data_IF_669831041771
#
_entry.id   IF_669831041771
#
_cell.length_a   1.000
_cell.length_b   1.000
_cell.length_c   1.000
_cell.angle_alpha   90.00
_cell.angle_beta   90.00
_cell.angle_gamma   90.00
#
_symmetry.space_group_name_H-M   'P 1'
#
loop_
_entity.id
_entity.type
_entity.pdbx_description
1 polymer ?
#
# COMPACT_ATOMS: atom_id res chain seq x y z
N UNK A 1 -42.34 -29.19 -51.28
CA UNK A 1 -43.91 -29.35 -50.18
C UNK A 1 -44.31 -31.01 -50.12
N UNK A 2 -44.17 -31.71 -48.95
CA UNK A 2 -44.93 -33.35 -48.75
C UNK A 2 -44.36 -33.05 -47.46
N UNK A 3 -45.18 -33.20 -46.49
CA UNK A 3 -45.27 -33.46 -45.21
C UNK A 3 -45.42 -34.83 -44.81
N UNK A 4 -45.33 -35.24 -43.94
CA UNK A 4 -45.76 -35.96 -42.78
C UNK A 4 -45.11 -35.83 -41.16
N UNK A 5 -46.35 -35.91 -40.81
CA UNK A 5 -46.89 -35.63 -39.35
C UNK A 5 -46.86 -37.11 -38.77
N UNK A 6 -46.47 -37.61 -38.00
CA UNK A 6 -47.06 -39.05 -37.12
C UNK A 6 -46.88 -38.25 -35.28
N UNK A 7 -48.22 -38.53 -34.96
CA UNK A 7 -48.71 -38.20 -33.61
C UNK A 7 -47.65 -38.51 -32.19
N UNK A 8 -47.93 -38.17 -31.51
CA UNK A 8 -47.74 -38.11 -29.86
C UNK A 8 -48.86 -38.72 -29.66
N UNK A 9 -48.66 -40.03 -28.71
CA UNK A 9 -49.64 -40.91 -28.05
C UNK A 9 -49.44 -40.60 -26.17
N UNK A 10 -49.93 -39.93 -25.43
CA UNK A 10 -49.73 -39.76 -24.12
C UNK A 10 -50.45 -40.61 -23.15
N UNK A 11 -49.94 -41.61 -22.42
CA UNK A 11 -50.60 -42.67 -21.53
C UNK A 11 -49.67 -42.29 -19.95
N UNK A 12 -50.72 -42.04 -18.56
CA UNK A 12 -50.28 -41.84 -17.82
C UNK A 12 -50.44 -42.58 -16.86
N UNK A 13 -49.18 -43.29 -15.99
CA UNK A 13 -49.36 -43.50 -14.51
C UNK A 13 -48.30 -43.44 -14.14
N UNK A 14 -48.33 -43.36 -12.44
CA UNK A 14 -47.46 -42.63 -11.35
C UNK A 14 -47.51 -44.33 -10.53
N UNK A 15 -46.16 -44.52 -9.91
CA UNK A 15 -45.95 -44.65 -8.52
C UNK A 15 -44.30 -44.84 -8.25
N UNK A 16 -43.94 -44.13 -7.34
CA UNK A 16 -42.83 -44.44 -6.48
C UNK A 16 -42.09 -45.67 -6.32
N UNK A 17 -40.63 -44.43 -6.47
CA UNK A 17 -39.62 -45.75 -5.93
C UNK A 17 -38.67 -45.14 -4.97
N UNK A 18 -37.99 -45.64 -4.12
CA UNK A 18 -37.88 -45.59 -2.56
C UNK A 18 -36.61 -45.03 -2.15
N UNK A 19 -36.14 -44.22 -1.22
CA UNK A 19 -35.00 -43.87 -0.67
C UNK A 19 -34.09 -44.92 -0.72
N UNK A 20 -33.18 -44.30 -0.38
CA UNK A 20 -31.17 -44.94 0.08
C UNK A 20 -30.47 -45.67 -0.87
N UNK A 21 -29.62 -44.96 -1.37
CA UNK A 21 -27.94 -45.24 -0.96
C UNK A 21 -27.31 -44.33 -1.56
N UNK A 22 -26.30 -43.70 -0.44
CA UNK A 22 -25.25 -42.86 -0.37
C UNK A 22 -23.90 -43.16 -1.42
N UNK A 23 -23.23 -42.15 -1.68
CA UNK A 23 -21.91 -42.18 -1.82
C UNK A 23 -21.65 -41.88 -3.29
N UNK A 24 -20.53 -41.26 -3.47
CA UNK A 24 -19.70 -40.57 -4.71
C UNK A 24 -20.46 -39.69 -5.88
N UNK A 25 -19.80 -38.48 -5.88
CA UNK A 25 -18.41 -37.75 -5.89
C UNK A 25 -18.46 -36.36 -5.27
N UNK A 26 -17.63 -35.84 -4.12
CA UNK A 26 -17.03 -34.45 -3.79
C UNK A 26 -15.83 -34.57 -4.25
N UNK A 27 -15.61 -33.89 -5.17
CA UNK A 27 -13.92 -34.26 -5.85
C UNK A 27 -13.90 -32.13 -5.71
N UNK A 28 -13.08 -32.54 -4.37
CA UNK A 28 -12.38 -31.44 -4.12
C UNK A 28 -12.22 -30.12 -4.65
N UNK A 29 -12.14 -29.29 -4.18
CA UNK A 29 -11.80 -27.82 -4.29
C UNK A 29 -11.09 -27.44 -2.84
N UNK A 30 -10.10 -27.81 -3.74
CA UNK A 30 -8.76 -27.51 -2.81
C UNK A 30 -8.46 -25.73 -2.78
N UNK A 31 -8.09 -24.98 -1.54
CA UNK A 31 -7.60 -23.76 -2.32
C UNK A 31 -6.15 -24.31 -2.31
N UNK A 32 -5.64 -23.25 -3.26
CA UNK A 32 -4.11 -22.85 -3.78
C UNK A 32 -3.58 -22.87 -2.26
N UNK A 33 -2.16 -23.34 -2.09
CA UNK A 33 -1.61 -23.06 -0.57
C UNK A 33 -0.91 -21.87 -1.18
N UNK A 34 -0.67 -20.72 -0.67
CA UNK A 34 -0.33 -19.32 -1.11
C UNK A 34 -0.05 -17.71 -0.49
N UNK A 35 -1.25 -17.65 0.57
CA UNK A 35 -1.92 -16.89 0.97
C UNK A 35 -1.80 -16.92 2.87
N UNK A 36 -1.03 -16.81 3.40
CA UNK A 36 -0.83 -16.84 4.97
C UNK A 36 -1.78 -16.29 5.61
N UNK A 37 -3.35 -15.88 6.03
CA UNK A 37 -3.88 -15.34 6.53
C UNK A 37 -3.45 -14.93 8.45
N UNK A 38 -2.71 -15.96 8.29
CA UNK A 38 -1.88 -15.76 9.97
C UNK A 38 -1.06 -14.24 9.74
N UNK A 39 -0.71 -14.23 8.63
CA UNK A 39 0.10 -12.92 8.25
C UNK A 39 -0.77 -11.48 8.81
N UNK A 40 -1.80 -11.64 8.04
CA UNK A 40 -3.02 -10.33 8.10
C UNK A 40 -2.86 -10.46 9.70
N UNK A 41 -3.55 -11.22 10.39
CA UNK A 41 -3.96 -11.62 11.82
C UNK A 41 -3.14 -10.70 12.42
N UNK A 42 -1.61 -11.32 12.63
CA UNK A 42 -0.19 -10.99 13.86
C UNK A 42 -0.04 -9.37 13.76
N UNK A 43 0.24 -9.00 11.82
CA UNK A 43 0.16 -7.69 11.94
C UNK A 43 -0.96 -6.87 12.18
N UNK A 44 -2.35 -7.09 11.85
CA UNK A 44 -3.59 -6.44 12.18
C UNK A 44 -3.72 -6.43 13.56
N UNK A 45 -2.84 -7.83 14.51
CA UNK A 45 -2.94 -7.80 15.56
C UNK A 45 -1.97 -6.74 16.20
N UNK A 46 -0.85 -6.20 15.83
CA UNK A 46 -0.23 -5.11 16.11
C UNK A 46 -0.83 -3.67 16.03
N UNK A 47 -1.38 -3.50 15.13
CA UNK A 47 -2.24 -2.27 14.72
C UNK A 47 -3.07 -2.25 15.75
N UNK A 48 -4.10 -3.57 16.34
CA UNK A 48 -4.92 -3.54 17.28
C UNK A 48 -4.22 -3.62 18.97
N UNK A 49 -3.34 -3.93 19.15
CA UNK A 49 -2.81 -3.75 20.25
C UNK A 49 -2.36 -2.05 20.87
N UNK A 50 -2.41 -0.81 19.86
CA UNK A 50 -2.63 0.15 20.19
C UNK A 50 -3.78 0.14 20.29
N UNK A 51 -4.88 -0.28 20.22
CA UNK A 51 -6.23 -0.03 20.22
C UNK A 51 -6.88 -0.50 21.56
N UNK A 52 -6.14 -1.87 22.00
CA UNK A 52 -6.65 -2.64 23.01
C UNK A 52 -6.24 -2.68 24.03
N UNK A 53 -6.00 -1.05 24.60
CA UNK A 53 -5.91 -0.52 25.68
C UNK A 53 -6.91 0.67 26.24
N UNK A 54 -8.57 0.17 25.35
CA UNK A 54 -9.00 1.40 25.42
C UNK A 54 -10.43 0.64 26.37
N UNK A 55 -10.15 -0.31 26.38
CA UNK A 55 -11.50 -1.73 27.15
C UNK A 55 -11.20 -1.74 28.35
N UNK A 56 -11.03 -0.33 29.46
CA UNK A 56 -11.43 -0.34 30.88
C UNK A 56 -12.77 0.27 31.09
N UNK A 57 -13.90 0.16 31.93
CA UNK A 57 -15.31 0.56 31.80
C UNK A 57 -14.91 2.29 32.31
N UNK A 58 -16.15 2.75 31.97
CA UNK A 58 -16.02 4.46 32.70
C UNK A 58 -16.58 3.91 34.68
N UNK A 59 -15.87 4.45 35.09
CA UNK A 59 -16.22 4.79 36.47
C UNK A 59 -14.89 5.93 37.49
N UNK A 60 -15.66 6.88 37.37
CA UNK A 60 -14.93 8.37 38.83
C UNK A 60 -14.34 9.09 37.66
N UNK A 61 -14.07 9.99 37.47
CA UNK A 61 -14.68 11.13 38.64
C UNK A 61 -15.06 12.68 37.21
N UNK A 62 -16.38 13.06 37.86
CA UNK A 62 -15.92 14.84 37.28
C UNK A 62 -15.33 16.07 38.21
N UNK A 63 -14.57 16.85 37.91
CA UNK A 63 -14.82 17.98 38.15
C UNK A 63 -13.95 19.32 37.55
N UNK A 64 -14.38 20.21 37.75
CA UNK A 64 -13.43 21.76 37.20
C UNK A 64 -13.17 21.86 36.06
N UNK A 65 -14.21 22.97 35.25
CA UNK A 65 -13.76 23.61 34.50
C UNK A 65 -12.73 25.42 34.93
N UNK A 66 -11.77 25.07 34.05
CA UNK A 66 -11.38 26.55 33.98
C UNK A 66 -10.07 26.21 32.50
N UNK A 67 -9.99 27.76 31.73
CA UNK A 67 -10.02 27.74 30.55
C UNK A 67 -8.02 27.66 30.15
N UNK A 68 -7.89 27.40 28.58
CA UNK A 68 -7.28 28.73 28.27
C UNK A 68 -7.32 28.04 26.64
N UNK A 69 -7.14 28.38 25.27
CA UNK A 69 -6.73 28.64 24.30
C UNK A 69 -5.46 28.12 24.18
N UNK A 70 -5.04 27.02 23.61
CA UNK A 70 -3.45 26.69 23.27
C UNK A 70 -4.05 25.45 22.20
N UNK A 71 -3.91 25.92 20.71
CA UNK A 71 -3.62 24.15 20.19
C UNK A 71 -2.86 23.51 20.26
N UNK A 72 -2.28 22.38 21.19
CA UNK A 72 -0.99 21.97 21.61
C UNK A 72 -1.65 20.66 20.85
N UNK A 73 -0.07 20.40 19.88
CA UNK A 73 0.04 19.32 19.17
C UNK A 73 -0.76 18.17 19.76
N UNK A 74 -1.28 17.35 19.35
CA UNK A 74 -1.63 15.80 20.03
C UNK A 74 -0.51 14.71 20.07
N UNK A 75 0.20 14.89 20.35
CA UNK A 75 1.59 13.74 20.27
C UNK A 75 1.79 13.26 20.99
N UNK A 76 1.69 11.68 21.01
CA UNK A 76 2.02 10.70 21.81
C UNK A 76 3.34 10.62 22.11
N UNK A 77 3.50 10.14 23.53
CA UNK A 77 5.22 9.61 23.75
C UNK A 77 6.15 8.66 22.55
N UNK A 78 5.39 8.57 21.58
CA UNK A 78 5.81 7.74 20.38
C UNK A 78 5.54 8.36 19.39
N UNK A 79 5.06 9.60 18.81
CA UNK A 79 5.89 10.64 18.01
C UNK A 79 4.82 9.93 16.53
N UNK A 80 3.28 9.41 17.02
CA UNK A 80 2.57 9.00 15.99
C UNK A 80 0.64 10.07 16.28
N UNK A 81 0.18 10.38 15.47
CA UNK A 81 -1.26 10.44 15.70
C UNK A 81 -1.89 9.68 16.65
N UNK A 82 -2.43 9.80 18.37
CA UNK A 82 -2.91 9.79 19.08
C UNK A 82 -3.71 8.54 18.70
N UNK A 83 -4.81 9.59 18.08
CA UNK A 83 -6.53 9.31 16.95
C UNK A 83 -6.60 9.47 15.86
N UNK A 84 -7.47 9.31 15.62
CA UNK A 84 -7.95 9.58 13.59
C UNK A 84 -8.40 10.54 14.01
N UNK A 85 -7.57 12.15 13.10
CA UNK A 85 -7.95 13.29 12.81
C UNK A 85 -8.60 13.75 11.74
N UNK A 86 -9.87 14.75 11.49
CA UNK A 86 -10.09 14.77 10.35
C UNK A 86 -10.37 16.61 10.54
N UNK A 87 -9.42 17.06 10.43
CA UNK A 87 -8.89 18.46 10.57
C UNK A 87 -8.81 19.15 9.01
N UNK A 88 -8.53 18.43 7.77
CA UNK A 88 -8.79 19.25 6.67
C UNK A 88 -7.36 19.40 6.67
N UNK A 89 -6.15 20.26 7.63
CA UNK A 89 -4.54 20.47 7.00
C UNK A 89 -4.15 19.85 6.18
N UNK A 90 -3.86 20.12 4.99
CA UNK A 90 -2.95 19.84 4.35
C UNK A 90 -1.28 20.34 4.25
N UNK A 91 -0.62 19.61 5.44
CA UNK A 91 0.59 19.82 5.48
C UNK A 91 1.49 18.82 4.29
N UNK A 92 2.62 19.74 3.34
CA UNK A 92 3.66 18.66 2.69
C UNK A 92 4.25 17.71 3.54
N UNK A 93 4.43 17.67 4.43
CA UNK A 93 5.18 17.02 5.73
C UNK A 93 4.29 17.18 6.90
N UNK A 94 3.39 15.78 6.68
CA UNK A 94 2.25 16.11 8.19
C UNK A 94 3.32 15.83 9.58
N UNK A 95 3.52 16.68 10.45
CA UNK A 95 4.16 16.44 11.54
C UNK A 95 3.62 15.97 12.90
N UNK A 96 1.89 15.82 12.89
CA UNK A 96 1.01 15.52 13.82
C UNK A 96 1.60 14.00 14.02
N UNK A 97 2.04 12.91 12.49
CA UNK A 97 3.00 11.85 12.63
C UNK A 97 3.48 11.81 11.73
N UNK A 98 4.96 11.05 12.35
CA UNK A 98 6.08 11.45 11.15
C UNK A 98 7.21 10.63 11.87
N UNK A 99 8.29 10.76 11.29
CA UNK A 99 10.00 10.67 11.86
C UNK A 99 10.08 11.81 12.46
N UNK A 100 10.00 11.92 13.91
CA UNK A 100 10.80 12.77 14.53
C UNK A 100 12.16 12.65 14.44
N UNK A 101 13.22 13.74 15.26
CA UNK A 101 14.34 14.21 14.45
C UNK A 101 15.39 13.14 14.87
N UNK A 102 14.92 12.01 15.90
CA UNK A 102 15.66 10.98 16.25
C UNK A 102 15.81 9.66 14.82
N UNK A 103 14.93 10.54 14.36
CA UNK A 103 14.60 9.11 13.25
C UNK A 103 13.57 8.19 13.36
N UNK A 104 13.26 8.33 14.44
CA UNK A 104 11.89 7.34 15.03
C UNK A 104 11.10 7.96 14.42
N UNK A 105 9.72 6.84 14.16
CA UNK A 105 8.30 7.39 13.54
C UNK A 105 7.18 6.89 13.65
N UNK A 106 6.22 7.00 13.25
CA UNK A 106 4.97 6.31 12.99
C UNK A 106 4.35 6.72 12.03
N UNK A 107 3.93 5.91 11.40
CA UNK A 107 2.98 6.22 10.52
C UNK A 107 1.47 7.11 10.43
N UNK A 108 1.12 7.55 9.40
CA UNK A 108 0.16 8.49 10.23
C UNK A 108 -1.22 7.65 9.58
N UNK A 109 -2.29 7.96 10.35
CA UNK A 109 -3.68 7.39 10.15
C UNK A 109 -4.06 8.15 9.15
N UNK A 110 -5.25 8.40 8.46
CA UNK A 110 -5.91 8.70 7.52
C UNK A 110 -6.56 10.27 7.97
N UNK A 111 -6.59 11.57 7.34
CA UNK A 111 -7.29 12.16 8.17
C UNK A 111 -8.54 12.31 7.41
N UNK A 112 -9.99 12.38 8.25
CA UNK A 112 -11.37 12.11 7.14
C UNK A 112 -11.43 12.99 6.36
N UNK A 113 -11.01 14.58 6.46
CA UNK A 113 -11.46 15.64 5.42
C UNK A 113 -10.27 15.64 4.20
N UNK A 114 -9.51 14.90 4.31
CA UNK A 114 -8.35 15.17 3.40
C UNK A 114 -8.82 13.78 2.46
N UNK A 115 -9.31 12.83 3.53
CA UNK A 115 -9.58 11.48 2.06
C UNK A 115 -11.02 11.65 1.35
N UNK A 116 -11.80 12.61 2.38
CA UNK A 116 -13.06 13.09 1.16
C UNK A 116 -12.51 13.73 0.37
N UNK A 117 -11.60 14.84 0.39
CA UNK A 117 -11.57 15.63 -0.45
C UNK A 117 -10.33 15.36 -1.71
N UNK A 118 -9.84 13.83 -1.08
CA UNK A 118 -8.92 13.18 -2.18
C UNK A 118 -9.38 13.69 -3.56
N UNK A 119 -10.48 13.19 -4.39
CA UNK A 119 -10.81 13.02 -5.64
C UNK A 119 -10.74 14.09 -6.26
N UNK A 120 -11.39 15.33 -5.68
CA UNK A 120 -10.82 16.32 -6.32
C UNK A 120 -9.95 16.61 -6.58
N UNK A 121 -8.18 16.72 -5.99
CA UNK A 121 -7.14 16.97 -6.51
C UNK A 121 -6.55 17.08 -7.69
N UNK A 122 -6.12 18.36 -8.06
CA UNK A 122 -5.16 18.44 -9.78
C UNK A 122 -3.96 17.25 -9.47
N UNK A 123 -3.64 16.68 -10.65
CA UNK A 123 -2.90 15.55 -10.55
C UNK A 123 -3.70 14.11 -10.31
N UNK A 124 -4.69 13.81 -10.04
CA UNK A 124 -5.46 13.18 -10.16
C UNK A 124 -5.82 12.05 -11.88
N UNK A 125 -5.13 11.02 -11.42
CA UNK A 125 -5.85 9.79 -12.35
C UNK A 125 -6.05 8.51 -12.12
N UNK A 126 -6.82 8.12 -13.18
CA UNK A 126 -7.59 6.81 -12.84
C UNK A 126 -6.88 5.64 -13.85
N UNK A 127 -6.70 4.53 -13.51
CA UNK A 127 -6.36 3.20 -13.98
C UNK A 127 -6.92 2.38 -13.07
N UNK A 128 -7.60 0.95 -13.95
CA UNK A 128 -8.12 -0.23 -13.31
C UNK A 128 -9.11 -0.23 -12.29
N UNK A 129 -9.80 1.09 -12.38
CA UNK A 129 -10.71 1.15 -10.86
C UNK A 129 -10.32 1.71 -10.09
N UNK A 130 -8.94 2.17 -9.70
CA UNK A 130 -8.24 2.71 -8.87
C UNK A 130 -7.51 4.18 -8.86
N UNK A 131 -7.65 5.22 -7.85
CA UNK A 131 -7.23 6.26 -7.88
C UNK A 131 -6.12 6.53 -7.84
N UNK A 132 -5.21 7.57 -8.36
CA UNK A 132 -3.98 7.44 -8.38
C UNK A 132 -3.79 9.17 -7.99
N UNK A 133 -2.99 9.74 -7.35
CA UNK A 133 -2.41 11.31 -7.52
C UNK A 133 -0.69 11.42 -7.72
N UNK A 134 -0.81 11.97 -8.89
CA UNK A 134 0.99 12.02 -9.13
C UNK A 134 0.83 13.57 -8.66
N UNK A 135 2.44 13.70 -8.11
CA UNK A 135 2.50 14.98 -7.72
C UNK A 135 3.10 15.53 -8.66
N UNK A 136 4.03 15.20 -9.59
CA UNK A 136 4.20 16.16 -10.89
C UNK A 136 3.33 16.62 -11.78
N UNK A 137 1.98 15.88 -11.64
CA UNK A 137 0.97 16.35 -12.49
C UNK A 137 -0.13 17.77 -11.44
N UNK A 138 0.68 17.72 -10.72
CA UNK A 138 -0.62 18.85 -9.78
C UNK A 138 -0.07 20.21 -10.22
N UNK A 139 -1.16 21.12 -10.44
CA UNK A 139 -1.43 22.23 -10.74
C UNK A 139 -0.97 22.79 -9.57
N UNK A 140 -0.74 22.88 -8.31
CA UNK A 140 -0.32 23.25 -7.33
C UNK A 140 1.08 23.54 -7.55
N UNK A 141 2.13 23.86 -7.76
CA UNK A 141 3.70 24.49 -7.67
C UNK A 141 4.15 24.34 -6.53
N UNK A 142 3.70 24.25 -5.25
CA UNK A 142 4.68 23.77 -4.08
C UNK A 142 4.40 22.30 -4.05
N UNK A 143 3.16 21.68 -4.21
CA UNK A 143 3.00 19.86 -4.64
C UNK A 143 4.25 19.37 -5.64
N UNK A 144 3.96 20.26 -6.47
CA UNK A 144 4.44 19.55 -8.42
C UNK A 144 6.19 19.79 -7.87
N UNK A 145 6.45 20.58 -6.83
CA UNK A 145 7.88 20.83 -6.69
C UNK A 145 8.65 19.97 -5.46
N UNK A 146 7.75 19.46 -4.93
CA UNK A 146 8.36 18.93 -3.22
C UNK A 146 8.53 17.30 -3.56
N UNK A 147 9.73 17.08 -3.45
CA UNK A 147 10.46 15.73 -3.15
C UNK A 147 10.30 15.26 -1.66
N UNK A 148 10.12 14.06 -1.53
CA UNK A 148 10.13 13.65 -0.07
C UNK A 148 10.64 12.72 0.09
N UNK A 149 11.62 12.53 1.37
CA UNK A 149 12.24 11.17 1.73
C UNK A 149 10.76 9.79 1.83
N UNK A 150 11.47 8.95 1.47
CA UNK A 150 10.35 7.70 1.42
C UNK A 150 9.49 7.87 2.65
N UNK A 151 9.90 7.99 3.54
CA UNK A 151 8.64 7.83 4.91
C UNK A 151 8.10 8.43 5.30
N UNK A 152 8.24 10.21 4.56
CA UNK A 152 7.41 11.43 4.25
C UNK A 152 6.24 11.43 3.50
N UNK A 153 6.85 10.62 2.41
CA UNK A 153 6.39 10.59 0.74
C UNK A 153 4.74 9.67 1.82
N UNK A 154 5.11 8.29 2.00
CA UNK A 154 3.94 7.10 2.48
C UNK A 154 3.06 8.29 3.69
N UNK A 155 3.51 9.20 4.51
CA UNK A 155 2.69 9.97 5.41
C UNK A 155 1.82 10.91 4.77
N UNK A 156 2.57 11.38 3.28
CA UNK A 156 1.54 12.34 3.07
C UNK A 156 0.82 12.09 1.98
N UNK A 157 0.59 10.67 1.59
CA UNK A 157 -0.38 9.89 0.72
C UNK A 157 -0.82 9.15 1.84
N UNK A 158 -0.86 8.93 3.09
CA UNK A 158 -1.61 8.15 3.93
C UNK A 158 -3.36 9.14 4.46
N UNK A 159 -2.20 10.33 4.65
CA UNK A 159 -3.17 11.48 5.36
C UNK A 159 -4.30 11.39 4.54
N UNK A 160 -4.26 10.91 3.38
CA UNK A 160 -6.23 11.13 2.55
C UNK A 160 -6.26 9.60 2.00
N UNK A 161 -6.11 8.86 2.77
CA UNK A 161 -6.62 7.28 2.53
C UNK A 161 -5.81 6.71 1.55
N UNK A 162 -4.68 6.83 1.00
CA UNK A 162 -4.08 6.51 0.11
C UNK A 162 -2.73 5.94 0.50
N UNK A 163 -1.57 5.68 -0.11
CA UNK A 163 -0.19 5.36 0.22
C UNK A 163 0.40 5.55 -0.78
N UNK A 164 1.36 5.17 -1.18
CA UNK A 164 2.30 5.24 -2.22
C UNK A 164 1.89 4.02 -3.26
N UNK A 165 2.23 4.04 -4.64
CA UNK A 165 2.05 3.30 -5.33
C UNK A 165 2.81 2.20 -5.56
N UNK A 166 2.08 0.86 -5.88
CA UNK A 166 2.43 -0.59 -5.58
C UNK A 166 1.60 -1.10 -6.83
N UNK A 167 3.00 -1.38 -7.37
CA UNK A 167 2.87 -1.80 -8.70
C UNK A 167 2.81 -4.02 -8.74
N UNK A 168 1.57 -3.84 -8.68
CA UNK A 168 0.88 -5.32 -8.67
C UNK A 168 1.25 -6.27 -10.30
N UNK A 169 0.90 -5.36 -11.17
CA UNK A 169 0.37 -6.05 -12.61
C UNK A 169 1.60 -5.08 -13.36
N UNK A 170 1.68 -5.45 -14.64
CA UNK A 170 2.61 -4.86 -15.88
C UNK A 170 1.75 -3.83 -16.21
N UNK A 171 0.45 -4.12 -16.61
CA UNK A 171 -0.24 -2.72 -17.33
C UNK A 171 -0.46 -1.64 -16.35
N UNK A 172 -0.42 -1.92 -14.70
CA UNK A 172 -0.35 -0.68 -13.84
C UNK A 172 0.82 0.05 -14.10
N UNK A 173 1.87 -0.56 -14.30
CA UNK A 173 3.16 -0.19 -14.06
C UNK A 173 3.98 0.57 -15.56
N UNK A 174 2.94 -0.11 -16.29
CA UNK A 174 3.57 0.70 -18.14
C UNK A 174 2.46 2.00 -18.00
N UNK A 175 0.91 1.68 -17.71
CA UNK A 175 0.30 2.88 -17.08
C UNK A 175 1.02 4.15 -16.19
N UNK A 176 1.52 3.91 -15.25
CA UNK A 176 2.31 5.07 -14.91
C UNK A 176 3.30 5.39 -15.33
N UNK A 177 4.33 4.64 -16.03
CA UNK A 177 5.51 4.83 -17.08
C UNK A 177 4.85 6.11 -18.16
N UNK A 178 3.42 5.98 -18.41
CA UNK A 178 2.98 6.41 -19.50
C UNK A 178 3.03 8.00 -19.09
N UNK A 179 2.98 8.18 -17.79
CA UNK A 179 2.77 9.25 -16.95
C UNK A 179 4.33 10.31 -16.71
N UNK A 180 5.23 9.80 -16.73
CA UNK A 180 6.46 9.94 -16.53
C UNK A 180 6.87 11.30 -17.20
N UNK A 181 6.42 12.10 -18.40
CA UNK A 181 6.80 13.29 -18.69
C UNK A 181 7.88 14.22 -19.19
N UNK A 182 9.11 13.12 -18.60
CA UNK A 182 10.52 14.04 -18.05
C UNK A 182 10.98 13.93 -16.67
N UNK A 183 10.22 13.31 -15.79
CA UNK A 183 10.38 12.93 -14.42
C UNK A 183 11.43 12.25 -14.37
N UNK A 184 12.43 12.54 -13.38
CA UNK A 184 13.65 11.78 -13.04
C UNK A 184 13.71 9.96 -12.97
N UNK A 185 12.53 10.69 -11.84
CA UNK A 185 12.34 9.60 -10.90
C UNK A 185 11.52 9.46 -9.66
N UNK A 186 10.81 9.02 -9.38
CA UNK A 186 9.52 9.10 -8.42
C UNK A 186 9.84 7.62 -7.41
N UNK A 187 9.34 7.54 -6.30
CA UNK A 187 9.21 6.71 -4.83
C UNK A 187 8.04 5.77 -5.59
N UNK A 188 7.92 5.02 -4.98
CA UNK A 188 7.06 3.36 -4.68
C UNK A 188 6.84 3.12 -3.12
N UNK A 189 5.60 2.37 -3.36
CA UNK A 189 5.72 2.08 -1.44
C UNK A 189 6.68 0.75 -1.48
N UNK A 190 7.59 0.09 -2.75
CA UNK A 190 8.32 -0.96 -1.95
C UNK A 190 9.62 -0.89 -0.71
N UNK A 191 9.54 -1.43 -0.32
CA UNK A 191 10.32 -1.43 1.02
C UNK A 191 10.79 -3.02 1.38
N UNK A 192 12.49 -3.86 1.23
CA UNK A 192 13.25 -4.43 1.75
C UNK A 192 12.65 -4.88 2.86
N UNK A 193 12.18 -6.00 3.62
CA UNK A 193 12.33 -6.44 5.10
C UNK A 193 13.20 -6.91 5.99
N UNK A 194 13.88 -5.52 6.06
CA UNK A 194 15.37 -5.85 7.18
C UNK A 194 15.64 -4.42 8.28
N UNK A 195 13.97 -5.02 8.47
CA UNK A 195 13.71 -4.07 9.82
C UNK A 195 13.17 -5.40 11.33
N UNK A 196 13.63 -4.78 12.25
CA UNK A 196 12.70 -5.83 13.70
C UNK A 196 11.26 -6.67 13.20
N UNK A 197 11.55 -7.72 13.07
CA UNK A 197 9.49 -8.47 13.19
C UNK A 197 9.97 -8.70 11.62
N UNK A 198 10.84 -8.96 10.91
CA UNK A 198 10.95 -9.53 9.41
C UNK A 198 12.00 -10.70 9.47
N UNK A 199 12.52 -11.57 10.37
CA UNK A 199 12.97 -12.12 10.54
C UNK A 199 12.22 -13.33 10.35
N UNK A 200 11.23 -13.78 9.15
CA UNK A 200 10.47 -14.98 9.05
C UNK A 200 11.48 -16.03 7.66
N UNK A 201 11.74 -16.84 7.81
CA UNK A 201 12.15 -17.95 6.45
C UNK A 201 12.18 -17.41 5.27
N UNK A 202 10.86 -17.21 4.88
CA UNK A 202 10.26 -17.07 3.71
C UNK A 202 10.71 -16.09 3.26
N UNK A 203 11.43 -14.56 3.70
CA UNK A 203 12.00 -13.61 3.28
C UNK A 203 13.70 -13.80 3.02
N UNK A 204 14.48 -15.14 3.39
CA UNK A 204 15.52 -15.05 3.47
C UNK A 204 15.98 -15.79 1.52
N UNK A 205 16.67 -15.43 1.35
CA UNK A 205 17.65 -14.26 1.09
C UNK A 205 17.14 -13.25 1.18
N UNK A 206 17.37 -12.15 2.13
CA UNK A 206 16.47 -10.45 2.12
C UNK A 206 16.37 -10.09 0.60
N UNK A 207 17.75 -9.92 0.19
CA UNK A 207 17.82 -9.02 -0.89
C UNK A 207 17.17 -9.91 -2.27
N UNK A 208 16.60 -10.90 -2.16
CA UNK A 208 15.59 -11.92 -3.14
C UNK A 208 14.42 -12.04 -3.06
N UNK A 209 13.91 -12.05 -1.43
CA UNK A 209 12.66 -12.48 -1.10
C UNK A 209 12.13 -11.99 -0.17
N UNK A 210 12.62 -11.09 0.35
CA UNK A 210 12.39 -10.13 1.39
C UNK A 210 11.48 -8.22 1.12
N UNK A 211 11.84 -8.35 -0.42
CA UNK A 211 10.86 -7.26 -1.14
C UNK A 211 9.60 -7.34 -1.15
N UNK A 212 8.66 -6.45 -0.95
CA UNK A 212 7.02 -6.07 -0.36
C UNK A 212 6.65 -4.63 -0.69
N UNK A 213 5.21 -4.59 -0.93
CA UNK A 213 4.83 -3.40 -1.48
C UNK A 213 3.98 -2.68 -0.06
N UNK A 214 4.83 -1.84 1.06
CA UNK A 214 4.84 -1.63 2.60
C UNK A 214 3.12 -1.06 2.30
N UNK A 215 1.98 -0.40 1.35
CA UNK A 215 1.38 0.05 1.55
C UNK A 215 -0.23 -1.15 1.45
N UNK A 216 0.35 -2.22 1.00
CA UNK A 216 -1.07 -3.22 1.08
C UNK A 216 -0.19 -4.57 1.67
N UNK A 217 0.96 -4.59 2.01
CA UNK A 217 1.33 -6.08 2.41
C UNK A 217 1.72 -7.00 1.37
N UNK A 218 1.77 -6.92 -0.08
CA UNK A 218 1.73 -7.88 -1.11
C UNK A 218 3.70 -7.91 -1.53
N UNK A 219 3.81 -9.34 -1.67
CA UNK A 219 5.17 -9.99 -1.92
C UNK A 219 5.67 -9.32 -3.39
N UNK A 220 7.07 -8.68 -3.25
CA UNK A 220 7.06 -8.77 -4.36
C UNK A 220 7.89 -10.24 -5.34
N UNK A 221 7.75 -10.66 -6.42
CA UNK A 221 8.26 -11.66 -7.00
C UNK A 221 9.57 -11.65 -6.56
N UNK A 222 10.65 -12.73 -6.36
CA UNK A 222 12.18 -12.95 -6.36
C UNK A 222 13.09 -11.75 -6.90
N UNK A 223 13.64 -11.30 -7.09
CA UNK A 223 14.33 -10.30 -7.45
C UNK A 223 15.51 -10.54 -9.01
N UNK A 224 15.57 -12.00 -8.61
CA UNK A 224 16.19 -13.00 -9.51
C UNK A 224 14.98 -14.04 -10.34
N UNK A 225 14.00 -13.53 -10.25
CA UNK A 225 13.05 -14.53 -11.23
C UNK A 225 12.87 -14.39 -12.51
N UNK A 226 12.66 -15.01 -13.58
CA UNK A 226 12.96 -14.97 -14.75
C UNK A 226 11.56 -15.04 -15.53
N UNK A 227 10.81 -15.32 -14.77
CA UNK A 227 9.17 -15.91 -15.37
C UNK A 227 8.64 -14.83 -14.59
N UNK A 228 8.31 -14.35 -13.30
CA UNK A 228 7.87 -13.83 -12.74
C UNK A 228 7.95 -12.16 -12.79
N UNK A 229 6.62 -11.09 -12.76
CA UNK A 229 6.83 -9.67 -13.03
C UNK A 229 7.76 -8.91 -11.96
N UNK A 230 8.39 -8.35 -12.84
CA UNK A 230 9.31 -7.06 -11.52
C UNK A 230 10.27 -6.26 -12.72
N UNK A 231 10.33 -5.07 -12.83
CA UNK A 231 11.44 -4.60 -13.78
C UNK A 231 12.73 -3.41 -12.87
N UNK A 232 13.34 -4.88 -11.70
CA UNK A 232 14.81 -4.62 -11.79
C UNK A 232 15.81 -4.30 -12.70
N UNK A 233 16.29 -3.21 -13.00
CA UNK A 233 17.14 -3.14 -13.39
C UNK A 233 18.25 -3.74 -13.72
N UNK A 234 19.09 -4.52 -15.06
CA UNK A 234 19.97 -5.17 -14.54
C UNK A 234 21.39 -4.47 -14.57
N UNK A 235 21.33 -2.86 -14.50
CA UNK A 235 22.64 -2.32 -14.42
C UNK A 235 22.46 -1.09 -13.37
N UNK A 236 23.31 -0.23 -12.99
CA UNK A 236 23.12 0.79 -11.98
C UNK A 236 24.24 1.68 -11.79
N UNK A 237 25.04 2.44 -10.43
CA UNK A 237 25.86 3.35 -10.05
C UNK A 237 26.35 2.20 -10.06
N UNK A 238 26.37 0.92 -9.51
CA UNK A 238 27.81 0.15 -8.86
C UNK A 238 29.00 -0.41 -10.00
N UNK A 239 30.25 -0.18 -10.23
CA UNK A 239 31.36 -0.29 -9.80
C UNK A 239 32.33 -1.69 -9.93
N UNK A 240 32.62 -2.28 -10.78
CA UNK A 240 31.87 -3.14 -11.79
C UNK A 240 29.96 -3.22 -11.76
N UNK A 241 29.71 -2.93 -13.30
CA UNK A 241 28.42 -3.12 -13.06
C UNK A 241 27.21 -4.24 -12.78
N UNK A 242 26.37 -4.07 -11.99
CA UNK A 242 25.74 -5.39 -11.21
C UNK A 242 24.26 -4.98 -11.45
N UNK A 243 23.81 -5.95 -11.18
CA UNK A 243 21.85 -6.04 -11.25
C UNK A 243 21.40 -5.47 -10.07
N UNK A 244 20.30 -4.84 -10.53
CA UNK A 244 19.44 -4.65 -8.63
C UNK A 244 18.64 -5.43 -8.47
N UNK A 245 18.43 -5.43 -6.74
CA UNK A 245 18.85 -4.40 -5.98
C UNK A 245 20.34 -4.84 -5.55
N UNK A 246 20.85 -3.91 -6.07
CA UNK A 246 22.69 -4.16 -5.63
C UNK A 246 23.31 -3.28 -4.13
N UNK A 247 22.66 -2.55 -3.22
CA UNK A 247 22.66 -2.33 -2.19
C UNK A 247 24.38 -1.28 -2.01
N UNK A 248 24.21 -0.73 -3.31
CA UNK A 248 25.64 0.26 -3.86
C UNK A 248 25.89 0.93 -2.78
N UNK A 249 25.31 1.63 -2.35
CA UNK A 249 24.92 3.50 -1.52
C UNK A 249 26.23 2.37 -0.18
N UNK A 250 25.40 1.58 0.85
CA UNK A 250 25.99 0.54 1.39
C UNK A 250 27.51 -0.02 0.95
N UNK A 251 27.60 -0.77 0.27
CA UNK A 251 28.49 -1.57 -0.37
C UNK A 251 29.89 -0.49 -0.82
N UNK A 252 29.92 0.32 -1.43
CA UNK A 252 30.37 1.61 -2.17
C UNK A 252 31.12 2.47 -1.72
N UNK A 253 29.77 3.48 -1.15
CA UNK A 253 29.14 4.43 -0.30
C UNK A 253 29.44 5.01 0.95
N UNK A 254 29.53 3.22 1.75
CA UNK A 254 29.86 3.80 3.13
C UNK A 254 28.53 4.62 3.73
N UNK A 255 27.93 4.66 2.95
CA UNK A 255 26.32 4.88 3.41
C UNK A 255 25.27 3.92 3.86
N UNK A 256 23.41 3.98 3.75
CA UNK A 256 22.56 3.41 4.48
C UNK A 256 22.38 2.08 3.31
N UNK A 257 21.78 1.16 4.30
CA UNK A 257 21.34 0.24 2.97
C UNK A 257 20.11 1.20 2.02
N UNK A 258 20.32 0.73 1.15
CA UNK A 258 19.41 0.95 -0.73
C UNK A 258 17.90 -0.09 0.12
N UNK A 259 16.86 0.61 0.96
CA UNK A 259 15.87 -0.27 1.18
C UNK A 259 14.97 -0.03 0.76
N UNK A 260 14.53 0.82 -0.39
CA UNK A 260 13.49 1.31 -0.58
C UNK A 260 13.19 1.51 -2.16
N UNK A 261 12.37 0.86 -2.80
CA UNK A 261 12.33 1.01 -4.35
C UNK A 261 11.90 2.32 -4.62
N UNK A 262 12.47 3.29 -5.73
CA UNK A 262 12.67 4.16 -6.52
C UNK A 262 11.99 3.64 -8.08
N UNK A 263 11.27 3.77 -8.45
CA UNK A 263 11.65 4.08 -10.13
C UNK A 263 12.12 5.17 -10.73
N UNK A 264 13.49 5.16 -11.58
CA UNK A 264 14.78 5.83 -12.56
C UNK A 264 13.94 5.74 -13.64
N UNK A 265 14.02 6.66 -14.10
CA UNK A 265 13.48 7.23 -15.78
C UNK A 265 14.98 7.37 -16.15
N UNK A 266 15.69 6.16 -16.66
CA UNK A 266 17.24 6.37 -17.60
C UNK A 266 18.39 7.00 -17.11
N UNK A 267 18.25 7.22 -16.04
CA UNK A 267 18.91 7.67 -14.87
C UNK A 267 20.48 7.10 -15.00
N UNK A 268 20.66 5.86 -14.97
CA UNK A 268 21.77 5.05 -15.73
C UNK A 268 21.90 4.66 -17.12
N UNK A 269 21.14 5.35 -17.73
CA UNK A 269 21.20 4.62 -19.55
C UNK A 269 20.59 3.45 -19.89
N UNK A 270 19.78 3.00 -18.66
CA UNK A 270 19.06 1.01 -18.57
C UNK A 270 17.09 1.44 -19.04
N UNK A 271 16.98 2.81 -19.15
CA UNK A 271 15.60 2.81 -19.36
C UNK A 271 14.80 3.37 -18.36
N UNK A 272 13.68 3.37 -18.41
CA UNK A 272 12.69 3.60 -17.11
C UNK A 272 12.94 1.76 -15.83
N UNK A 273 13.36 1.72 -15.32
CA UNK A 273 13.68 0.78 -14.43
C UNK A 273 13.41 0.67 -12.60
N UNK A 274 13.04 0.24 -12.18
CA UNK A 274 13.19 -0.27 -10.56
C UNK A 274 14.82 -0.20 -9.79
N UNK A 275 15.06 0.50 -8.92
CA UNK A 275 16.44 0.62 -8.45
C UNK A 275 16.07 0.17 -6.82
N UNK A 276 17.04 0.17 -6.13
CA UNK A 276 16.87 -0.06 -4.21
C UNK A 276 17.72 1.32 -4.62
N UNK A 277 16.78 2.28 -3.37
CA UNK A 277 17.84 3.27 -2.74
C UNK A 277 17.73 3.72 -1.60
N UNK A 278 18.55 4.22 -0.75
CA UNK A 278 18.55 4.48 0.31
C UNK A 278 17.32 5.41 0.50
N UNK A 279 16.38 5.00 1.94
CA UNK A 279 15.21 5.64 2.28
C UNK A 279 14.77 7.31 2.18
N UNK A 280 16.57 8.10 2.88
CA UNK A 280 16.54 9.15 2.93
C UNK A 280 16.31 9.87 1.79
N UNK A 281 16.51 9.46 0.35
CA UNK A 281 16.65 10.12 -0.74
C UNK A 281 15.71 11.07 -1.01
N UNK A 282 14.99 12.20 -1.22
CA UNK A 282 13.94 13.00 -2.24
C UNK A 282 14.06 12.63 -3.13
N UNK A 283 12.18 12.58 -3.28
CA UNK A 283 11.78 12.32 -4.83
C UNK A 283 10.45 12.61 -5.20
N UNK A 284 9.62 13.06 -6.27
CA UNK A 284 8.84 13.00 -6.54
C UNK A 284 7.69 11.62 -6.12
N UNK A 285 6.18 11.75 -6.24
CA UNK A 285 5.97 10.81 -5.47
C UNK A 285 4.56 10.63 -6.33
N UNK A 286 3.84 9.16 -6.18
CA UNK A 286 2.78 8.64 -6.91
C UNK A 286 1.93 8.45 -5.36
N UNK A 287 0.74 8.71 -5.22
CA UNK A 287 0.06 8.09 -3.98
C UNK A 287 -1.07 7.28 -4.91
N UNK A 288 -1.39 5.88 -4.29
CA UNK A 288 -2.75 5.07 -4.96
C UNK A 288 -3.49 4.98 -3.78
N UNK A 289 -4.76 4.97 -4.29
CA UNK A 289 -5.92 3.88 -3.13
C UNK A 289 -5.80 3.16 -2.78
N UNK A 290 -5.65 2.75 -0.94
CA UNK A 290 -5.27 1.92 -0.31
C UNK A 290 -6.93 1.24 0.26
N UNK A 291 -7.45 0.64 -0.11
CA UNK A 291 -9.11 -0.13 0.57
C UNK A 291 -8.43 -0.10 2.30
N UNK A 292 -7.61 -0.91 2.60
CA UNK A 292 -7.53 -0.69 3.98
C UNK A 292 -8.23 0.77 4.59
N UNK A 293 -7.21 1.84 4.25
CA UNK A 293 -7.36 2.96 4.37
C UNK A 293 -8.22 3.63 4.03
N UNK A 294 -9.05 3.52 3.23
CA UNK A 294 -10.55 3.75 2.91
C UNK A 294 -11.54 3.57 3.92
N UNK A 295 -11.27 2.23 4.21
CA UNK A 295 -12.36 1.47 5.22
C UNK A 295 -12.12 2.00 6.63
N UNK A 296 -10.97 1.93 7.04
CA UNK A 296 -10.37 2.59 8.17
C UNK A 296 -10.55 4.28 7.85
N UNK A 297 -10.70 5.22 7.27
CA UNK A 297 -11.40 6.15 7.58
C UNK A 297 -13.02 6.22 6.91
N UNK A 298 -14.41 5.13 6.14
CA UNK A 298 -15.51 5.54 6.32
C UNK A 298 -15.55 4.96 8.09
N UNK A 299 -14.95 4.17 8.60
CA UNK A 299 -15.19 3.48 10.10
C UNK A 299 -15.24 4.95 11.33
N UNK A 300 -14.52 5.31 11.13
CA UNK A 300 -13.67 6.15 11.91
C UNK A 300 -14.53 8.00 11.67
N UNK A 301 -15.02 8.21 10.32
CA UNK A 301 -15.67 9.42 10.32
C UNK A 301 -16.68 8.94 9.51
N UNK A 302 -17.38 8.26 10.24
CA UNK A 302 -19.36 8.04 9.57
C UNK A 302 -19.94 9.19 9.17
N UNK A 303 -19.56 10.61 9.50
CA UNK A 303 -20.33 11.79 9.18
C UNK A 303 -19.93 12.45 7.71
N UNK A 304 -18.62 11.88 7.46
CA UNK A 304 -17.97 11.67 6.54
C UNK A 304 -18.61 11.17 5.16
N UNK A 305 -18.67 11.10 4.02
CA UNK A 305 -18.67 10.92 2.64
C UNK A 305 -17.31 11.07 2.02
N UNK A 306 -16.40 9.52 2.38
CA UNK A 306 -15.29 9.29 1.94
C UNK A 306 -15.62 8.81 0.28
N UNK A 307 -15.75 8.98 -0.33
CA UNK A 307 -15.61 8.50 -1.78
C UNK A 307 -15.16 6.90 -2.19
#
# INVERSE_FOLDING_TARGET
KSVIIVKLKHTTRRMRFRLSIFLVLALVLAPLPGTDAQFFKNMFQRFHRGVQRFTRPLSTFMTNIRGTSSTKSEHDETGGTKKPQSTGIDKRFPDDCGRDDDGKGKLCFPDGKLCQERVSRSGNINYGGHLYWVSWLSTDPQLRNTNWDWFNARNYCRKRCMDLVSFETREEYEFIKSQMGGVKYFWTSGRLCDFDGCDRPDFFPKQINGWFWSANQARLSPTNSTTAFHDWSFTGGFNPPRRQPDNREKIQQNGENESCLGVLNNFYGDGIKWHDVTCHHEKPIVCEDVEGHIAFARQNFPNLRIP
#
